data_IF_896210405611
#
_entry.id   IF_896210405611
#
_cell.length_a   1.000
_cell.length_b   1.000
_cell.length_c   1.000
_cell.angle_alpha   90.00
_cell.angle_beta   90.00
_cell.angle_gamma   90.00
#
_symmetry.space_group_name_H-M   'P 1'
#
loop_
_entity.id
_entity.type
_entity.pdbx_description
1 polymer ?
#
# COMPACT_ATOMS: atom_id res chain seq x y z
N UNK A 1 1.09 4.47 -5.24
CA UNK A 1 2.43 5.46 -3.80
C UNK A 1 2.01 4.85 -2.52
N UNK A 2 3.04 5.69 -1.66
CA UNK A 2 3.60 4.87 -0.80
C UNK A 2 3.61 5.50 0.75
N UNK A 3 2.65 5.32 1.89
CA UNK A 3 3.05 6.21 3.10
C UNK A 3 4.06 5.11 4.49
N UNK A 4 4.91 5.75 4.82
CA UNK A 4 5.97 4.67 5.18
C UNK A 4 7.13 5.58 6.37
N UNK A 5 7.77 4.91 6.82
CA UNK A 5 8.55 5.44 7.58
C UNK A 5 9.71 5.79 6.56
N UNK A 6 9.63 5.32 5.75
CA UNK A 6 11.05 5.36 4.70
C UNK A 6 10.61 6.45 4.21
N UNK A 7 10.05 7.20 3.87
CA UNK A 7 8.75 8.20 3.46
C UNK A 7 8.46 9.30 4.06
N UNK A 8 9.02 9.96 5.31
CA UNK A 8 8.27 10.08 6.08
C UNK A 8 7.54 11.73 5.88
N UNK A 9 6.76 12.14 4.36
CA UNK A 9 5.92 12.62 4.27
C UNK A 9 5.22 12.86 5.60
N UNK A 10 5.95 14.47 6.17
CA UNK A 10 5.91 14.62 7.33
C UNK A 10 4.73 13.98 7.85
N UNK A 11 4.63 13.66 9.21
CA UNK A 11 3.46 13.10 10.02
C UNK A 11 2.12 14.23 10.16
N UNK A 12 2.45 15.48 9.88
CA UNK A 12 2.31 16.79 10.78
C UNK A 12 0.74 16.80 9.71
N UNK A 13 0.37 16.28 8.14
CA UNK A 13 -0.60 16.36 7.42
C UNK A 13 -1.68 15.44 7.86
N UNK A 14 -1.09 14.03 8.52
CA UNK A 14 -2.18 13.29 9.38
C UNK A 14 -3.05 13.54 10.61
N UNK A 15 -2.19 14.54 11.54
CA UNK A 15 -3.03 14.88 13.00
C UNK A 15 -4.11 15.62 12.44
N UNK A 16 -4.04 16.44 11.43
CA UNK A 16 -5.07 17.46 11.27
C UNK A 16 -5.94 17.41 10.03
N UNK A 17 -5.53 17.24 9.03
CA UNK A 17 -6.51 16.63 7.43
C UNK A 17 -6.72 14.84 7.17
N UNK A 18 -6.13 14.21 7.71
CA UNK A 18 -6.53 12.98 8.09
C UNK A 18 -7.85 12.51 9.17
N UNK A 19 -7.72 13.69 10.53
CA UNK A 19 -8.17 13.24 11.26
C UNK A 19 -9.97 13.72 10.88
N UNK A 20 -10.40 14.30 9.97
CA UNK A 20 -11.88 14.38 9.52
C UNK A 20 -11.75 13.61 8.29
N UNK A 21 -10.99 13.05 7.70
CA UNK A 21 -11.78 11.94 6.65
C UNK A 21 -11.94 10.93 7.12
N UNK A 22 -12.95 10.37 5.80
CA UNK A 22 -13.46 9.03 5.52
C UNK A 22 -13.69 8.60 4.62
N UNK A 23 -12.17 7.87 4.03
CA UNK A 23 -12.08 8.16 2.80
C UNK A 23 -12.62 6.35 2.42
N UNK A 24 -13.33 5.58 2.65
CA UNK A 24 -14.42 4.58 2.35
C UNK A 24 -15.21 4.71 1.48
N UNK A 25 -14.82 4.23 0.14
CA UNK A 25 -15.81 4.10 -1.06
C UNK A 25 -16.66 3.06 -1.23
N UNK A 26 -16.22 1.92 -0.30
CA UNK A 26 -17.13 0.77 -0.25
C UNK A 26 -17.86 -0.10 -1.02
N UNK A 27 -18.13 0.24 -2.52
CA UNK A 27 -18.82 -0.50 -3.35
C UNK A 27 -18.22 -1.70 -3.94
N UNK A 28 -16.78 -1.16 -3.82
CA UNK A 28 -16.04 -2.36 -4.47
C UNK A 28 -15.49 -3.31 -3.58
N UNK A 29 -15.82 -3.19 -2.33
CA UNK A 29 -15.07 -3.76 -1.57
C UNK A 29 -14.76 -5.71 -1.49
N UNK A 30 -16.55 -6.23 -1.56
CA UNK A 30 -16.73 -7.81 -1.86
C UNK A 30 -15.30 -8.22 -3.00
N UNK A 31 -15.28 -6.92 -4.34
CA UNK A 31 -14.36 -7.51 -5.40
C UNK A 31 -13.55 -7.42 -5.10
N UNK A 32 -12.84 -6.18 -3.98
CA UNK A 32 -11.50 -6.50 -3.34
C UNK A 32 -10.90 -7.59 -2.90
N UNK A 33 -11.88 -7.67 -1.70
CA UNK A 33 -11.41 -9.02 -1.41
C UNK A 33 -11.71 -10.46 -1.94
N UNK A 34 -12.14 -10.76 -2.98
CA UNK A 34 -12.09 -11.70 -4.34
C UNK A 34 -10.20 -11.02 -4.54
N UNK A 35 -10.07 -10.15 -4.84
CA UNK A 35 -8.94 -10.13 -5.54
C UNK A 35 -7.84 -10.46 -4.68
N UNK A 36 -7.90 -9.86 -3.14
CA UNK A 36 -6.78 -10.46 -2.04
C UNK A 36 -6.48 -11.46 -2.12
N UNK A 37 -7.88 -12.71 -2.71
CA UNK A 37 -7.20 -14.24 -2.15
C UNK A 37 -6.66 -15.03 -3.80
N UNK A 38 -6.17 -14.04 -5.07
CA UNK A 38 -5.36 -14.02 -5.89
C UNK A 38 -3.94 -13.44 -6.19
N UNK A 39 -3.66 -13.07 -4.53
CA UNK A 39 -2.42 -12.53 -4.45
C UNK A 39 -1.50 -13.58 -4.54
N UNK A 40 -0.32 -13.57 -4.90
CA UNK A 40 0.82 -14.59 -4.83
C UNK A 40 0.81 -15.25 -3.64
N UNK A 41 1.32 -16.54 -3.01
CA UNK A 41 1.18 -17.12 -1.55
C UNK A 41 1.81 -16.60 -0.74
N UNK A 42 3.25 -16.20 -1.13
CA UNK A 42 4.25 -15.97 0.02
C UNK A 42 3.64 -14.53 0.48
N UNK A 43 2.59 -13.52 -0.62
CA UNK A 43 2.15 -12.29 -0.39
C UNK A 43 0.75 -12.69 0.78
N UNK A 44 -0.12 -13.53 0.89
CA UNK A 44 -1.09 -13.92 1.72
C UNK A 44 -0.31 -14.70 2.80
N UNK A 45 0.60 -15.56 2.93
CA UNK A 45 0.97 -15.60 4.24
C UNK A 45 1.77 -14.62 4.97
N UNK A 46 2.88 -13.93 4.20
CA UNK A 46 2.98 -12.59 5.20
C UNK A 46 2.18 -11.45 5.09
N UNK A 47 0.88 -11.21 4.95
CA UNK A 47 0.13 -10.01 4.99
C UNK A 47 -1.23 -10.25 5.81
N UNK A 48 -2.04 -11.42 4.96
CA UNK A 48 -3.40 -11.20 5.38
C UNK A 48 -3.73 -10.99 6.67
N UNK A 49 -3.15 -11.60 7.87
CA UNK A 49 -3.24 -11.08 9.08
C UNK A 49 -2.74 -9.71 10.17
N UNK A 50 -2.12 -8.80 9.09
CA UNK A 50 -1.53 -7.80 9.51
C UNK A 50 -1.88 -6.63 8.55
N UNK A 51 -2.43 -6.94 7.57
CA UNK A 51 -2.80 -5.88 6.55
C UNK A 51 -4.50 -5.57 6.64
N UNK A 52 -4.75 -4.67 6.97
CA UNK A 52 -6.67 -4.45 6.35
C UNK A 52 -6.07 -4.21 5.09
N UNK A 53 -6.94 -4.72 3.97
CA UNK A 53 -7.28 -4.02 2.36
C UNK A 53 -8.62 -3.57 2.51
N UNK A 54 -8.64 -1.94 2.11
CA UNK A 54 -9.90 -1.26 1.79
C UNK A 54 -10.00 -0.64 0.50
N UNK A 55 -11.66 -0.69 -0.26
CA UNK A 55 -12.00 -0.13 -0.84
C UNK A 55 -12.35 1.39 -0.65
N UNK A 56 -11.56 2.04 -0.92
CA UNK A 56 -11.28 3.87 -0.87
C UNK A 56 -10.34 4.35 -1.41
N UNK A 57 -10.66 5.87 -1.08
CA UNK A 57 -9.94 6.60 -1.70
C UNK A 57 -8.98 7.52 -0.35
N UNK A 58 -7.50 7.51 -0.78
CA UNK A 58 -6.98 7.73 0.82
C UNK A 58 -6.92 9.76 0.39
N UNK A 59 -6.89 9.89 1.50
CA UNK A 59 -7.24 11.15 1.39
C UNK A 59 -5.60 12.03 1.04
N UNK A 60 -4.93 11.20 1.73
CA UNK A 60 -3.18 11.34 1.21
C UNK A 60 -2.74 11.77 -0.34
N UNK A 61 -3.24 11.07 -1.52
CA UNK A 61 -3.01 10.94 -2.33
C UNK A 61 -3.91 11.88 -2.99
N UNK A 62 -5.08 12.37 -2.59
CA UNK A 62 -6.01 13.45 -3.04
C UNK A 62 -5.22 15.06 -2.95
N UNK A 63 -4.43 15.10 -1.90
CA UNK A 63 -3.59 16.41 -1.77
C UNK A 63 -2.51 16.72 -2.38
N UNK A 64 -2.07 15.04 -2.07
CA UNK A 64 -0.34 15.23 -3.23
C UNK A 64 -0.86 15.35 -5.00
N UNK A 65 -1.49 14.60 -5.05
CA UNK A 65 -2.16 14.73 -6.36
C UNK A 65 -3.30 15.44 -6.96
N UNK A 66 -4.16 15.41 -6.51
CA UNK A 66 -5.28 16.43 -6.98
C UNK A 66 -6.55 15.66 -7.11
N UNK A 67 -6.16 14.29 -7.20
CA UNK A 67 -7.42 13.57 -7.58
C UNK A 67 -7.20 12.13 -6.65
N UNK A 68 -8.47 11.49 -6.79
CA UNK A 68 -8.18 9.98 -5.37
C UNK A 68 -7.12 9.11 -6.17
N UNK A 69 -5.82 8.61 -5.84
CA UNK A 69 -5.09 7.56 -6.30
C UNK A 69 -5.67 6.40 -6.80
N UNK A 70 -5.32 5.71 -7.77
CA UNK A 70 -5.26 3.96 -7.42
C UNK A 70 -5.45 3.59 -6.35
N UNK A 71 -4.37 3.49 -6.01
CA UNK A 71 -3.89 2.73 -4.55
C UNK A 71 -3.06 3.55 -3.66
N UNK A 72 -2.86 3.35 -2.45
CA UNK A 72 -2.26 3.44 -1.46
C UNK A 72 -1.08 2.83 -0.53
N UNK A 73 -0.20 2.25 -0.09
CA UNK A 73 0.26 1.64 0.87
C UNK A 73 0.49 2.37 2.12
N UNK A 74 0.18 2.47 3.44
CA UNK A 74 -0.18 3.03 4.40
C UNK A 74 0.28 1.93 5.68
N UNK A 75 1.54 2.83 5.74
CA UNK A 75 2.18 2.07 7.27
C UNK A 75 2.56 2.71 8.38
N UNK A 76 1.70 4.00 8.08
CA UNK A 76 1.36 5.21 9.36
C UNK A 76 0.46 5.19 9.49
N UNK A 77 -0.77 5.07 9.24
CA UNK A 77 -2.29 4.82 9.84
C UNK A 77 -3.04 6.14 9.22
N UNK A 78 -3.99 5.88 8.95
CA UNK A 78 -4.94 7.18 8.98
C UNK A 78 -6.00 7.10 10.10
N UNK A 79 -6.61 8.87 10.37
CA UNK A 79 -7.75 8.48 11.45
C UNK A 79 -8.34 8.61 10.80
N UNK A 80 -10.21 8.54 11.79
CA UNK A 80 -10.96 8.70 11.25
C UNK A 80 -12.09 9.37 12.18
N UNK A 81 -12.50 10.85 11.68
CA UNK A 81 -12.85 11.41 12.57
C UNK A 81 -12.34 11.76 13.82
N UNK A 82 -10.83 12.25 13.77
CA UNK A 82 -10.32 12.46 14.77
C UNK A 82 -9.95 11.48 15.41
N UNK A 83 -10.43 9.87 15.76
CA UNK A 83 -10.27 8.84 16.02
C UNK A 83 -8.83 7.99 15.68
N UNK A 84 -7.95 7.60 16.57
CA UNK A 84 -6.87 7.05 16.52
C UNK A 84 -7.32 6.01 16.32
N UNK A 85 -7.11 5.32 15.54
CA UNK A 85 -7.86 3.61 15.06
C UNK A 85 -6.64 3.19 14.89
N UNK A 86 -6.37 2.23 15.63
CA UNK A 86 -4.85 1.39 15.07
C UNK A 86 -4.82 0.29 14.06
N UNK A 87 -6.12 0.22 13.69
CA UNK A 87 -6.69 -1.18 13.05
C UNK A 87 -6.36 -0.46 11.26
N UNK A 88 -6.29 0.63 11.24
CA UNK A 88 -6.19 1.11 10.19
C UNK A 88 -4.70 1.37 9.75
N UNK A 89 -3.34 1.34 10.88
CA UNK A 89 -2.49 0.83 10.76
C UNK A 89 -1.49 -0.12 9.77
N UNK A 90 -0.97 -0.30 8.54
CA UNK A 90 -0.68 -1.17 7.78
C UNK A 90 -2.13 -1.14 6.89
N UNK A 91 -2.38 -0.59 6.36
CA UNK A 91 -3.57 -0.37 5.17
C UNK A 91 -3.22 -0.27 3.68
N UNK A 92 -3.56 -1.22 3.07
CA UNK A 92 -3.70 -0.79 1.61
C UNK A 92 -4.69 -0.74 1.13
N UNK A 93 -5.32 0.97 -0.09
CA UNK A 93 -6.25 1.11 -0.11
C UNK A 93 -5.96 1.09 -1.76
N UNK A 94 -7.46 0.42 -2.04
CA UNK A 94 -7.44 0.54 -3.43
C UNK A 94 -8.76 1.15 -3.97
N UNK A 95 -8.52 2.44 -4.97
CA UNK A 95 -9.78 2.74 -5.04
C UNK A 95 -10.81 2.74 -6.29
N UNK A 96 -12.48 3.02 -6.28
CA UNK A 96 -13.08 2.82 -7.44
C UNK A 96 -12.81 3.50 -8.54
N UNK A 97 -11.43 4.32 -8.72
CA UNK A 97 -11.20 4.58 -9.81
C UNK A 97 -10.37 3.47 -10.33
N UNK A 98 -9.33 3.30 -9.30
CA UNK A 98 -9.01 1.79 -10.27
C UNK A 98 -9.42 0.28 -10.87
N UNK A 99 -11.16 0.50 -10.16
CA UNK A 99 -12.01 -0.62 -10.74
C UNK A 99 -11.94 -0.21 -11.62
N UNK A 100 -12.83 1.51 -12.40
CA UNK A 100 -13.47 1.55 -13.33
C UNK A 100 -12.35 1.54 -14.63
N UNK A 101 -11.04 1.74 -14.44
CA UNK A 101 -9.93 1.92 -15.21
C UNK A 101 -9.37 0.50 -15.64
N UNK A 102 -10.04 -0.69 -15.00
CA UNK A 102 -9.78 -2.27 -14.55
C UNK A 102 -8.03 -2.62 -14.57
N UNK A 103 -7.92 -1.55 -13.46
CA UNK A 103 -6.63 -1.61 -13.05
C UNK A 103 -6.55 -1.63 -11.59
N UNK A 104 -7.77 -2.64 -10.79
CA UNK A 104 -7.69 -2.77 -9.65
C UNK A 104 -6.82 -4.24 -9.37
N UNK A 105 -6.42 -5.00 -9.89
CA UNK A 105 -5.84 -6.21 -9.57
C UNK A 105 -4.21 -5.81 -9.74
N UNK A 106 -3.90 -4.86 -10.77
CA UNK A 106 -2.26 -4.13 -10.99
C UNK A 106 -2.18 -3.68 -9.46
N UNK A 107 -3.23 -2.42 -9.40
CA UNK A 107 -3.12 -1.71 -8.34
C UNK A 107 -2.63 -2.54 -6.63
N UNK A 108 -3.56 -3.32 -6.52
CA UNK A 108 -3.49 -4.36 -5.79
C UNK A 108 -1.86 -4.75 -5.10
N UNK A 109 -1.87 -5.26 -6.18
CA UNK A 109 -0.28 -6.28 -6.66
C UNK A 109 0.81 -5.05 -6.25
N UNK A 110 0.97 -3.82 -6.70
CA UNK A 110 1.24 -2.68 -6.73
C UNK A 110 1.88 -2.35 -4.83
N UNK A 111 0.70 -2.23 -4.86
CA UNK A 111 0.70 -1.69 -3.19
C UNK A 111 1.04 -3.10 -2.05
N UNK A 112 0.76 -3.93 -2.68
CA UNK A 112 1.11 -5.34 -1.52
C UNK A 112 2.72 -5.68 -1.76
N UNK A 113 3.14 -5.29 -3.21
CA UNK A 113 4.99 -5.40 -2.93
C UNK A 113 5.37 -4.13 -2.37
N UNK A 114 5.02 -2.94 -2.31
CA UNK A 114 4.80 -1.95 -1.08
C UNK A 114 5.03 -2.59 0.21
N UNK A 115 4.31 -2.90 0.82
CA UNK A 115 3.82 -3.78 1.76
C UNK A 115 4.98 -4.96 2.11
N UNK A 116 5.29 -5.81 1.12
CA UNK A 116 5.51 -6.60 1.38
C UNK A 116 7.17 -6.08 1.60
N UNK A 117 7.40 -5.39 0.72
CA UNK A 117 9.20 -4.46 1.06
C UNK A 117 8.96 -4.12 2.60
N UNK A 118 8.41 -3.25 2.98
CA UNK A 118 8.07 -2.65 4.18
C UNK A 118 8.31 -3.82 5.13
N UNK A 119 7.50 -4.77 5.34
CA UNK A 119 7.12 -5.80 6.64
C UNK A 119 8.67 -6.68 6.53
N UNK A 120 9.69 -6.81 4.99
CA UNK A 120 10.61 -7.54 4.87
C UNK A 120 11.79 -6.47 5.58
N UNK A 121 11.57 -5.19 6.10
CA UNK A 121 12.95 -4.18 6.10
C UNK A 121 13.89 -4.76 7.24
N UNK A 122 13.45 -5.67 7.97
CA UNK A 122 14.58 -6.31 9.23
C UNK A 122 15.25 -7.01 8.51
N UNK A 123 14.92 -8.00 7.16
CA UNK A 123 15.29 -9.01 6.73
C UNK A 123 16.66 -9.15 6.65
N UNK A 124 17.36 -9.83 7.40
CA UNK A 124 19.31 -9.89 7.81
C UNK A 124 19.88 -10.82 6.83
N UNK A 125 20.50 -10.92 5.90
CA UNK A 125 21.25 -11.96 5.76
C UNK A 125 22.45 -12.58 6.49
N UNK A 126 22.97 -13.93 6.23
CA UNK A 126 23.87 -14.54 7.31
C UNK A 126 25.10 -13.68 7.27
N UNK A 127 25.33 -12.84 6.07
CA UNK A 127 26.74 -11.91 6.08
C UNK A 127 26.31 -10.50 6.70
N UNK A 128 25.56 -9.83 7.23
CA UNK A 128 24.90 -8.87 7.95
C UNK A 128 24.12 -8.12 6.91
N UNK A 129 23.70 -8.34 5.52
CA UNK A 129 23.38 -7.20 4.88
C UNK A 129 22.20 -7.40 4.90
N UNK A 130 21.62 -6.17 4.79
CA UNK A 130 19.62 -5.78 4.43
C UNK A 130 19.32 -6.13 3.27
N UNK A 131 18.45 -6.95 3.39
CA UNK A 131 18.44 -7.47 1.48
C UNK A 131 17.13 -6.88 0.90
N UNK A 132 16.51 -5.97 2.17
CA UNK A 132 15.31 -4.37 1.17
C UNK A 132 16.34 -3.72 0.44
N UNK A 133 17.58 -3.24 1.77
CA UNK A 133 18.00 -2.12 0.65
C UNK A 133 19.09 -2.43 -0.43
N UNK A 134 19.49 -4.18 -0.26
CA UNK A 134 19.83 -4.01 -1.43
C UNK A 134 19.15 -4.39 -2.99
N UNK A 135 17.83 -4.87 -2.68
CA UNK A 135 17.11 -4.83 -3.84
C UNK A 135 16.69 -3.02 -4.23
N UNK A 136 16.43 -2.70 -3.09
CA UNK A 136 16.15 -1.12 -3.28
C UNK A 136 17.21 -0.44 -4.42
N UNK A 137 18.89 -0.50 -3.87
CA UNK A 137 20.24 -0.25 -5.06
C UNK A 137 19.81 -1.10 -5.52
N UNK A 138 19.68 -1.99 -5.91
CA UNK A 138 19.94 -2.98 -7.25
C UNK A 138 18.96 -2.46 -8.13
N UNK A 139 17.56 -2.20 -7.97
CA UNK A 139 16.36 -2.01 -9.08
C UNK A 139 16.54 0.13 -8.66
N UNK A 140 17.06 0.59 -8.12
CA UNK A 140 17.43 1.96 -8.01
C UNK A 140 16.67 2.61 -7.55
N UNK A 141 15.32 2.19 -6.49
CA UNK A 141 14.55 3.04 -6.10
C UNK A 141 13.50 1.67 -5.61
N UNK A 142 12.88 2.05 -4.63
CA UNK A 142 11.54 1.38 -3.91
C UNK A 142 10.62 1.46 -4.58
N UNK A 143 10.09 2.27 -5.61
CA UNK A 143 8.99 2.07 -6.58
C UNK A 143 9.27 0.93 -7.67
N UNK A 144 10.64 1.40 -8.35
CA UNK A 144 11.14 0.24 -9.42
C UNK A 144 11.19 -0.90 -8.70
N UNK A 145 11.56 -1.24 -7.00
CA UNK A 145 11.54 -2.46 -6.90
C UNK A 145 10.02 -3.47 -6.67
N UNK A 146 9.34 -2.33 -6.29
CA UNK A 146 8.06 -2.65 -6.52
C UNK A 146 6.84 -2.96 -7.72
N UNK A 147 7.43 -2.05 -8.73
CA UNK A 147 7.57 -2.49 -10.29
C UNK A 147 7.81 -3.90 -10.83
N UNK A 148 9.22 -4.02 -10.13
CA UNK A 148 9.90 -5.43 -10.77
C UNK A 148 9.09 -6.59 -10.35
N UNK A 149 8.65 -6.55 -9.15
CA UNK A 149 7.67 -7.78 -8.34
C UNK A 149 6.43 -7.84 -9.09
N UNK A 150 5.62 -6.14 -9.53
CA UNK A 150 4.80 -6.34 -9.94
C UNK A 150 4.88 -7.63 -11.43
N UNK A 151 5.78 -7.08 -12.27
CA UNK A 151 6.28 -8.06 -13.37
C UNK A 151 6.44 -9.55 -12.85
N UNK A 152 6.67 -9.54 -11.58
CA UNK A 152 7.58 -10.72 -11.77
C UNK A 152 6.45 -11.83 -11.29
N UNK A 153 5.38 -11.41 -10.71
CA UNK A 153 3.98 -12.23 -10.46
C UNK A 153 2.89 -11.76 -11.40
N UNK A 154 3.41 -11.48 -12.78
CA UNK A 154 2.70 -11.51 -14.10
C UNK A 154 1.48 -10.13 -13.78
N UNK A 155 1.82 -9.26 -13.61
CA UNK A 155 0.83 -8.04 -13.18
C UNK A 155 1.85 -6.94 -14.32
N UNK A 156 1.17 -5.94 -14.60
CA UNK A 156 1.62 -4.73 -15.32
C UNK A 156 1.92 -3.66 -14.50
N UNK A 157 2.70 -2.69 -15.57
CA UNK A 157 2.50 -0.98 -14.76
C UNK A 157 1.34 -0.02 -14.43
N UNK A 158 0.94 0.35 -13.17
CA UNK A 158 -0.30 0.92 -13.28
C UNK A 158 0.27 2.67 -13.26
#
# INVERSE_FOLDING_TARGET
MTINDDNPIDAAPYDGVYAAFDGFEGENQTLLDSLVQNLPEVYKQTMLEKISFINGCHLYGVEMLGECPFGVWDSVGTFKNGDTNADWKLSIWVSNRAFKADRAFDTLLHESSHAFSYLSRNCIASDGSNKRKQAQEYFGSEELFADSLVLYFGGDYV
#
